data_IF_222134268987
#
_entry.id   IF_222134268987
#
_cell.length_a   1.000
_cell.length_b   1.000
_cell.length_c   1.000
_cell.angle_alpha   90.00
_cell.angle_beta   90.00
_cell.angle_gamma   90.00
#
_symmetry.space_group_name_H-M   'P 1'
#
loop_
_entity.id
_entity.type
_entity.pdbx_description
1 polymer ?
#
# COMPACT_ATOMS: atom_id res chain seq x y z
N UNK A 1 -1.13 20.55 14.60
CA UNK A 1 -1.13 20.32 13.45
C UNK A 1 -2.02 18.86 13.52
N UNK A 2 -1.81 17.70 14.30
CA UNK A 2 -2.36 16.79 13.89
C UNK A 2 -3.78 17.00 15.28
N UNK A 3 -3.65 18.05 16.28
CA UNK A 3 -5.23 18.60 17.02
C UNK A 3 -5.88 18.75 16.24
N UNK A 4 -5.35 19.60 14.94
CA UNK A 4 -6.45 20.41 14.26
C UNK A 4 -7.23 19.66 13.22
N UNK A 5 -6.07 18.74 12.88
CA UNK A 5 -6.69 17.76 11.94
C UNK A 5 -8.24 16.21 12.63
N UNK A 6 -7.56 16.46 13.79
CA UNK A 6 -8.55 15.50 15.03
C UNK A 6 -9.74 16.24 15.15
N UNK A 7 -9.55 17.94 15.73
CA UNK A 7 -10.59 18.83 15.65
C UNK A 7 -11.57 18.85 14.52
N UNK A 8 -10.70 18.45 13.37
CA UNK A 8 -11.89 19.03 11.70
C UNK A 8 -12.38 17.46 11.25
N UNK A 9 -12.22 16.18 11.80
CA UNK A 9 -12.70 15.20 11.89
C UNK A 9 -14.10 15.36 12.72
N UNK A 10 -13.67 15.77 14.06
CA UNK A 10 -14.68 15.55 14.97
C UNK A 10 -15.71 16.51 14.48
N UNK A 11 -15.84 17.81 13.97
CA UNK A 11 -16.59 18.80 13.50
C UNK A 11 -17.45 18.15 12.46
N UNK A 12 -17.07 17.85 11.35
CA UNK A 12 -17.32 16.78 10.38
C UNK A 12 -18.73 15.20 11.04
N UNK A 13 -18.03 14.64 11.91
CA UNK A 13 -18.92 13.69 12.48
C UNK A 13 -20.12 14.40 13.51
N UNK A 14 -20.13 15.54 14.48
CA UNK A 14 -20.89 16.18 14.65
C UNK A 14 -21.83 16.58 14.13
N UNK A 15 -21.20 17.17 13.02
CA UNK A 15 -22.40 17.78 11.95
C UNK A 15 -23.35 16.65 11.55
N UNK A 16 -22.69 15.64 11.25
CA UNK A 16 -23.61 14.16 10.79
C UNK A 16 -24.69 13.98 11.72
N UNK A 17 -23.86 14.17 12.99
CA UNK A 17 -25.17 13.44 14.34
C UNK A 17 -26.37 14.28 14.22
N UNK A 18 -25.76 15.84 14.28
CA UNK A 18 -26.88 17.14 14.37
C UNK A 18 -27.84 16.57 13.09
N UNK A 19 -27.20 15.98 12.06
CA UNK A 19 -28.49 16.25 11.18
C UNK A 19 -28.79 14.74 10.72
N UNK A 20 -28.68 14.19 11.52
CA UNK A 20 -29.72 12.48 12.16
C UNK A 20 -28.61 11.50 10.98
N UNK A 21 -27.56 11.92 10.27
CA UNK A 21 -27.03 10.94 9.15
C UNK A 21 -25.95 10.00 9.68
N UNK A 22 -24.88 10.32 10.68
CA UNK A 22 -24.03 9.81 11.36
C UNK A 22 -24.51 8.06 11.15
N UNK A 23 -25.25 7.60 11.78
CA UNK A 23 -25.47 5.80 11.86
C UNK A 23 -25.41 5.42 10.53
N UNK A 24 -26.16 5.77 9.14
CA UNK A 24 -25.64 5.39 7.72
C UNK A 24 -25.09 5.90 7.12
N UNK A 25 -24.13 6.54 7.63
CA UNK A 25 -22.79 7.18 7.02
C UNK A 25 -21.63 5.90 7.09
N UNK A 26 -21.38 5.41 5.82
CA UNK A 26 -19.70 5.50 5.83
C UNK A 26 -18.62 6.18 5.96
N UNK A 27 -17.53 5.88 6.80
CA UNK A 27 -16.69 6.91 6.99
C UNK A 27 -15.58 6.28 6.82
N UNK A 28 -14.72 6.96 5.99
CA UNK A 28 -13.38 5.80 5.72
C UNK A 28 -12.06 7.23 5.94
N UNK A 29 -11.05 6.85 6.56
CA UNK A 29 -10.48 7.93 7.42
C UNK A 29 -8.77 7.09 6.88
N UNK A 30 -7.73 7.92 6.34
CA UNK A 30 -6.97 7.55 5.66
C UNK A 30 -5.42 8.29 5.59
N UNK A 31 -4.20 8.02 5.77
CA UNK A 31 -3.71 8.70 5.16
C UNK A 31 -2.75 8.52 3.45
N UNK A 32 -2.74 9.60 3.01
CA UNK A 32 -2.31 9.46 1.43
C UNK A 32 -1.27 8.50 1.34
N UNK A 33 -0.34 9.17 1.87
CA UNK A 33 1.63 8.26 2.25
C UNK A 33 1.84 8.28 3.36
N UNK A 34 3.21 7.55 3.70
CA UNK A 34 3.23 7.73 5.08
C UNK A 34 4.32 9.05 5.35
N UNK A 35 4.07 9.68 6.75
CA UNK A 35 4.88 10.64 7.01
C UNK A 35 5.84 11.15 7.04
N UNK A 36 6.15 12.48 6.61
CA UNK A 36 8.25 12.47 5.69
C UNK A 36 9.04 12.24 6.32
N UNK A 37 10.02 10.96 6.38
CA UNK A 37 11.18 11.10 6.96
C UNK A 37 11.77 11.64 8.29
N UNK A 38 11.77 13.34 7.99
CA UNK A 38 12.54 13.86 8.48
C UNK A 38 11.66 14.55 9.82
N UNK A 39 10.63 14.20 9.54
CA UNK A 39 9.62 15.11 10.40
C UNK A 39 8.36 14.21 11.48
N UNK A 40 8.75 13.15 11.04
CA UNK A 40 7.50 11.95 11.58
C UNK A 40 8.17 10.81 12.09
N UNK A 41 7.75 10.21 13.30
CA UNK A 41 8.32 9.22 13.66
C UNK A 41 7.38 7.72 13.09
N UNK A 42 8.24 7.09 12.25
CA UNK A 42 7.45 6.03 11.42
C UNK A 42 7.53 4.66 12.23
N UNK A 43 8.52 4.93 13.29
CA UNK A 43 8.94 3.47 13.99
C UNK A 43 8.00 2.79 14.46
N UNK A 44 7.86 0.99 13.79
CA UNK A 44 8.99 0.84 13.64
C UNK A 44 9.79 0.48 12.27
N UNK A 45 8.56 1.13 11.86
CA UNK A 45 8.72 0.95 10.16
C UNK A 45 9.74 1.79 9.38
N UNK A 46 10.56 1.41 8.39
CA UNK A 46 11.77 2.01 7.68
C UNK A 46 11.44 2.75 6.73
N UNK A 47 12.52 4.15 7.35
CA UNK A 47 11.55 5.52 5.73
C UNK A 47 10.57 5.81 6.36
N UNK A 48 9.81 6.83 4.73
CA UNK A 48 8.77 7.19 5.31
C UNK A 48 8.42 7.83 3.73
N UNK A 49 7.44 8.87 3.42
CA UNK A 49 6.76 9.28 2.38
C UNK A 49 8.40 9.29 1.21
N UNK A 50 7.88 9.00 0.17
CA UNK A 50 8.48 8.68 -1.10
C UNK A 50 9.33 7.71 -0.98
N UNK A 51 9.00 6.67 0.00
CA UNK A 51 9.46 4.84 0.00
C UNK A 51 9.05 3.95 -0.66
N UNK A 52 9.17 3.02 -1.32
CA UNK A 52 8.14 1.75 -0.88
C UNK A 52 8.54 1.46 0.37
N UNK A 53 9.56 1.52 0.85
CA UNK A 53 9.32 0.52 2.49
C UNK A 53 8.12 0.50 3.29
N UNK A 54 7.93 0.07 4.12
CA UNK A 54 6.68 0.04 5.12
C UNK A 54 6.39 1.59 5.51
N UNK A 55 7.34 2.38 6.06
CA UNK A 55 7.33 3.67 6.15
C UNK A 55 6.52 4.35 5.30
N UNK A 56 7.04 4.66 3.95
CA UNK A 56 6.45 4.79 2.66
C UNK A 56 5.06 4.54 2.20
N UNK A 57 4.62 3.26 2.58
CA UNK A 57 3.58 3.14 1.99
C UNK A 57 2.16 2.13 3.09
N UNK A 58 3.05 2.20 4.47
CA UNK A 58 1.93 1.56 5.37
C UNK A 58 1.55 2.39 6.03
N UNK A 59 0.05 3.04 6.26
CA UNK A 59 -0.66 4.19 6.48
C UNK A 59 -2.19 3.54 7.63
N UNK A 60 -2.24 4.29 7.82
CA UNK A 60 -3.17 4.23 8.82
C UNK A 60 -4.81 4.30 7.95
N UNK A 61 -5.58 3.15 8.45
CA UNK A 61 -7.00 2.92 7.77
C UNK A 61 -8.22 2.84 8.71
N UNK A 62 -8.90 3.40 9.19
CA UNK A 62 -10.12 3.68 9.77
C UNK A 62 -11.50 3.55 9.24
N UNK A 63 -12.25 2.75 9.44
CA UNK A 63 -13.41 2.93 8.75
C UNK A 63 -14.65 2.66 9.52
N UNK A 64 -15.46 3.70 9.42
CA UNK A 64 -16.82 3.67 10.52
C UNK A 64 -18.06 3.38 9.76
N UNK A 65 -18.58 2.78 10.52
CA UNK A 65 -20.16 2.98 10.04
C UNK A 65 -21.23 2.62 10.73
N UNK A 66 -21.60 2.99 11.75
CA UNK A 66 -22.33 2.53 12.90
C UNK A 66 -23.56 1.10 12.42
N UNK A 67 -24.11 1.65 11.89
CA UNK A 67 -25.21 1.16 11.11
C UNK A 67 -25.05 -0.63 10.74
N UNK A 68 -23.55 -0.86 10.44
CA UNK A 68 -22.99 -2.43 9.91
C UNK A 68 -22.33 -2.85 10.63
N UNK A 69 -21.30 -1.39 10.91
CA UNK A 69 -19.97 -2.43 12.13
C UNK A 69 -20.14 -2.24 13.54
N UNK A 70 -20.68 -2.95 14.17
CA UNK A 70 -21.51 -3.16 15.67
C UNK A 70 -20.22 -3.05 16.79
N UNK A 71 -19.43 -3.53 16.59
CA UNK A 71 -18.64 -3.32 17.32
C UNK A 71 -17.27 -2.86 17.16
N UNK A 72 -15.91 -2.37 17.54
CA UNK A 72 -14.71 -1.61 17.16
C UNK A 72 -13.81 -3.13 17.22
N UNK A 73 -13.03 -3.32 16.06
CA UNK A 73 -11.61 -4.45 16.05
C UNK A 73 -10.88 -4.06 15.11
N UNK A 74 -9.69 -4.53 15.20
CA UNK A 74 -8.62 -4.35 14.49
C UNK A 74 -8.15 -5.54 13.45
N UNK A 75 -8.49 -5.10 12.07
CA UNK A 75 -8.11 -6.28 11.06
C UNK A 75 -6.71 -6.15 10.56
N UNK A 76 -5.98 -7.53 10.58
CA UNK A 76 -4.68 -7.39 9.71
C UNK A 76 -4.86 -7.77 8.34
N UNK A 77 -5.77 -7.72 7.88
CA UNK A 77 -5.95 -8.33 6.79
C UNK A 77 -5.61 -7.01 5.59
N UNK A 78 -4.69 -7.34 4.66
CA UNK A 78 -4.09 -6.61 3.21
C UNK A 78 -5.60 -6.25 2.82
N UNK A 79 -5.03 -4.50 3.03
CA UNK A 79 -6.40 -3.71 2.14
C UNK A 79 -4.89 -2.56 1.38
N UNK A 80 -6.15 -1.96 0.59
CA UNK A 80 -5.12 -0.58 -0.12
C UNK A 80 -6.38 0.16 -0.49
N UNK A 81 -5.61 1.17 -0.75
CA UNK A 81 -6.80 2.33 -1.33
C UNK A 81 -7.64 2.07 -2.23
N UNK A 82 -7.00 1.33 -3.78
CA UNK A 82 -7.92 0.22 -4.70
C UNK A 82 -9.03 0.19 -4.18
N UNK A 83 -9.23 -0.36 -3.10
CA UNK A 83 -10.50 -1.08 -2.36
C UNK A 83 -11.36 -0.79 -2.03
N UNK A 84 -11.19 1.06 -1.91
CA UNK A 84 -12.43 1.80 -1.55
C UNK A 84 -13.52 1.88 -2.31
N UNK A 85 -13.51 2.29 -4.27
CA UNK A 85 -14.30 2.03 -5.20
C UNK A 85 -14.75 0.84 -5.42
N UNK A 86 -14.44 -0.34 -5.31
CA UNK A 86 -15.43 -1.56 -5.14
C UNK A 86 -16.05 -1.43 -4.32
N UNK A 87 -15.59 -1.51 -2.75
CA UNK A 87 -16.27 -1.61 -1.69
C UNK A 87 -17.61 -0.60 -1.28
N UNK A 88 -17.77 0.54 -1.98
CA UNK A 88 -18.48 1.70 -2.11
C UNK A 88 -19.68 1.20 -3.05
N UNK A 89 -19.33 1.12 -4.43
CA UNK A 89 -20.12 0.70 -4.93
C UNK A 89 -21.09 -0.84 -4.18
N UNK A 90 -20.52 -1.46 -3.97
CA UNK A 90 -20.85 -2.74 -3.17
C UNK A 90 -21.90 -2.18 -2.06
N UNK A 91 -21.37 -1.57 -1.44
CA UNK A 91 -22.18 -1.09 -0.04
C UNK A 91 -23.40 -0.19 -0.32
N UNK A 92 -22.95 0.28 -1.57
CA UNK A 92 -24.56 1.34 -2.01
C UNK A 92 -25.37 0.05 -2.75
N UNK A 93 -25.68 -0.81 -3.49
CA UNK A 93 -26.05 -1.44 -4.30
C UNK A 93 -25.66 -0.85 -5.85
N UNK A 94 -24.65 -0.32 -6.17
CA UNK A 94 -24.18 0.21 -7.09
C UNK A 94 -23.36 -0.70 -8.10
N UNK A 95 -23.77 -0.88 -9.36
CA UNK A 95 -23.70 -2.12 -10.44
C UNK A 95 -22.02 -1.27 -10.42
N UNK A 96 -20.98 -2.73 -9.99
CA UNK A 96 -19.85 -2.59 -11.04
C UNK A 96 -20.30 -2.95 -12.66
N UNK A 97 -20.04 -1.64 -12.97
CA UNK A 97 -19.95 -1.80 -14.92
C UNK A 97 -18.81 -3.45 -15.24
N UNK A 98 -19.36 -4.20 -15.23
CA UNK A 98 -18.82 -5.25 -15.45
C UNK A 98 -17.35 -5.22 -16.94
N UNK A 99 -17.80 -4.02 -17.28
CA UNK A 99 -16.80 -3.91 -18.41
C UNK A 99 -15.66 -2.86 -17.88
N UNK A 100 -15.87 -2.40 -16.58
CA UNK A 100 -14.60 -1.75 -15.94
C UNK A 100 -13.58 -2.94 -14.91
N UNK A 101 -12.29 -3.07 -15.30
CA UNK A 101 -11.36 -3.53 -14.44
C UNK A 101 -11.02 -2.78 -13.48
N UNK A 102 -11.28 -3.47 -12.65
CA UNK A 102 -10.81 -2.90 -10.95
C UNK A 102 -9.93 -3.38 -10.07
N UNK A 103 -8.52 -2.91 -10.50
CA UNK A 103 -7.37 -3.50 -9.39
C UNK A 103 -8.02 -4.06 -7.57
N UNK A 104 -8.89 -3.06 -7.34
CA UNK A 104 -9.44 -3.23 -5.74
C UNK A 104 -10.47 -4.53 -6.27
N UNK A 105 -10.44 -4.91 -4.76
CA UNK A 105 -11.52 -5.89 -4.37
C UNK A 105 -12.43 -5.28 -3.13
N UNK A 106 -13.89 -5.49 -3.13
CA UNK A 106 -14.73 -5.10 -1.93
C UNK A 106 -14.36 -5.86 -0.42
N UNK A 107 -14.25 -4.99 0.18
CA UNK A 107 -13.43 -5.31 1.27
C UNK A 107 -14.90 -5.52 2.72
N UNK A 108 -16.33 -4.78 2.11
CA UNK A 108 -17.40 -4.69 2.73
C UNK A 108 -17.58 -6.28 3.53
N UNK A 109 -17.27 -7.32 3.32
CA UNK A 109 -17.34 -7.98 3.89
C UNK A 109 -17.07 -8.67 5.14
N UNK A 110 -16.40 -7.41 5.20
CA UNK A 110 -15.28 -7.93 7.21
C UNK A 110 -16.28 -6.90 8.09
N UNK A 111 -16.91 -5.80 7.37
CA UNK A 111 -17.86 -4.67 8.62
C UNK A 111 -18.54 -5.83 9.00
N UNK A 112 -19.27 -6.88 8.84
CA UNK A 112 -20.61 -7.34 9.47
C UNK A 112 -19.76 -8.67 10.11
N UNK A 113 -18.49 -9.08 9.65
CA UNK A 113 -18.14 -10.63 10.12
C UNK A 113 -16.50 -10.02 10.01
N UNK A 114 -15.77 -9.74 11.42
CA UNK A 114 -14.57 -9.71 11.49
C UNK A 114 -13.31 -10.75 11.09
N UNK A 115 -14.14 -12.21 11.09
CA UNK A 115 -13.41 -13.10 10.89
C UNK A 115 -13.23 -13.71 9.72
N UNK A 116 -14.26 -12.59 8.70
CA UNK A 116 -14.13 -12.94 6.93
C UNK A 116 -12.24 -12.60 6.52
N UNK A 117 -12.05 -13.53 5.68
CA UNK A 117 -10.86 -13.30 5.28
C UNK A 117 -10.92 -12.63 3.90
N UNK A 118 -10.63 -11.43 3.68
CA UNK A 118 -10.42 -11.04 2.24
C UNK A 118 -9.59 -12.29 0.81
N UNK A 119 -10.09 -12.58 -0.03
CA UNK A 119 -9.02 -12.96 -0.95
C UNK A 119 -7.97 -12.19 -1.59
N UNK A 120 -7.23 -11.87 -0.91
CA UNK A 120 -6.07 -11.15 -1.46
C UNK A 120 -4.62 -11.62 -0.51
N UNK A 121 -3.67 -12.04 -1.51
CA UNK A 121 -2.39 -12.74 -1.68
C UNK A 121 -1.55 -11.88 -1.32
N UNK A 122 -1.47 -10.55 -2.62
CA UNK A 122 -0.74 -9.88 -3.02
C UNK A 122 -1.28 -8.39 -3.42
N UNK A 123 -0.23 -7.52 -2.91
CA UNK A 123 -0.33 -6.29 -3.33
C UNK A 123 0.99 -5.60 -3.72
N UNK A 124 0.78 -4.69 -5.61
CA UNK A 124 2.11 -4.49 -6.52
C UNK A 124 1.83 -3.02 -5.80
N UNK A 125 3.53 -2.51 -6.10
CA UNK A 125 3.87 -0.58 -6.15
C UNK A 125 4.59 -1.19 -7.39
N UNK A 126 4.78 0.33 -8.30
CA UNK A 126 5.24 0.37 -9.47
C UNK A 126 6.05 2.21 -9.31
N UNK A 127 7.30 2.41 -8.97
CA UNK A 127 7.47 3.54 -8.44
C UNK A 127 8.93 3.83 -9.75
N UNK A 128 9.16 3.84 -11.06
CA UNK A 128 9.87 3.91 -12.17
C UNK A 128 11.07 5.06 -12.00
N UNK A 129 10.43 6.10 -11.04
CA UNK A 129 11.24 7.44 -11.15
C UNK A 129 12.55 7.54 -9.89
N UNK A 130 13.19 8.58 -9.99
CA UNK A 130 14.52 9.27 -9.10
C UNK A 130 13.01 9.73 -8.36
N UNK A 131 13.06 9.95 -6.64
CA UNK A 131 12.42 10.93 -5.92
C UNK A 131 13.55 11.93 -5.01
N UNK A 132 14.07 12.69 -5.75
CA UNK A 132 15.37 13.89 -4.93
C UNK A 132 14.66 14.32 -3.91
N UNK A 133 13.57 14.73 -3.25
CA UNK A 133 13.10 14.90 -2.19
C UNK A 133 13.32 13.98 -0.83
N UNK A 134 13.29 12.48 -1.17
CA UNK A 134 13.48 11.51 -0.28
C UNK A 134 14.67 10.22 -0.90
N UNK A 135 14.87 10.64 -1.70
CA UNK A 135 16.44 9.74 -2.43
C UNK A 135 15.96 8.55 -2.63
N UNK A 136 15.07 8.63 -2.82
CA UNK A 136 14.35 7.09 -3.59
C UNK A 136 14.56 6.89 -5.11
N UNK A 137 15.38 5.52 -5.21
CA UNK A 137 15.56 5.38 -7.08
C UNK A 137 14.37 4.71 -6.99
N UNK A 138 14.69 4.74 -8.65
CA UNK A 138 13.41 3.40 -9.29
C UNK A 138 13.61 1.99 -9.19
N UNK A 139 11.91 2.01 -8.47
CA UNK A 139 11.97 0.43 -7.98
C UNK A 139 10.32 -0.32 -7.91
N UNK A 140 10.14 -1.12 -8.15
CA UNK A 140 8.81 -1.87 -7.93
C UNK A 140 9.10 -2.84 -6.43
N UNK A 141 7.53 -3.40 -6.09
CA UNK A 141 7.50 -3.71 -4.75
C UNK A 141 6.22 -4.80 -4.71
N UNK A 142 6.39 -6.00 -4.44
CA UNK A 142 5.48 -7.20 -4.16
C UNK A 142 5.08 -7.41 -2.43
N UNK A 143 4.11 -7.19 -2.37
CA UNK A 143 3.87 -7.68 -0.92
C UNK A 143 2.77 -9.28 -1.30
N UNK A 144 3.71 -10.36 -0.71
CA UNK A 144 2.90 -11.77 -1.40
C UNK A 144 2.37 -12.33 0.42
N UNK A 145 1.41 -12.43 0.70
CA UNK A 145 1.13 -12.83 2.37
C UNK A 145 2.34 -12.17 3.12
N UNK A 146 3.05 -12.58 4.23
CA UNK A 146 3.65 -12.41 4.59
C UNK A 146 5.08 -11.68 4.49
N UNK A 147 5.53 -11.73 2.78
CA UNK A 147 7.04 -11.45 2.45
C UNK A 147 6.29 -10.44 1.97
N UNK A 148 7.47 -9.50 2.11
CA UNK A 148 7.54 -8.22 0.35
C UNK A 148 8.85 -8.44 -0.25
N UNK A 149 8.79 -8.14 -1.11
CA UNK A 149 10.11 -7.79 -1.73
C UNK A 149 10.25 -6.43 -2.37
N UNK A 150 11.32 -5.90 -2.64
CA UNK A 150 11.59 -4.64 -3.77
C UNK A 150 12.38 -5.12 -4.51
N UNK A 151 12.68 -4.88 -5.84
CA UNK A 151 13.50 -4.92 -7.19
C UNK A 151 13.94 -3.31 -7.28
N UNK A 152 15.03 -3.15 -7.23
CA UNK A 152 15.44 -1.75 -7.81
C UNK A 152 16.16 -1.87 -8.98
N UNK A 153 15.12 -0.87 -9.98
CA UNK A 153 15.87 -0.98 -11.45
C UNK A 153 17.21 -0.76 -12.13
N UNK A 154 17.67 0.42 -10.99
CA UNK A 154 18.98 0.74 -11.22
C UNK A 154 19.71 -0.40 -11.04
N UNK A 155 20.11 -0.87 -10.16
CA UNK A 155 20.66 -1.85 -9.98
C UNK A 155 20.66 -3.28 -10.91
N UNK A 156 19.05 -3.18 -11.00
CA UNK A 156 19.24 -4.61 -11.94
C UNK A 156 19.31 -3.98 -13.75
N UNK A 157 19.27 -3.15 -13.71
CA UNK A 157 20.07 -2.29 -15.26
C UNK A 157 21.28 -2.44 -15.48
N UNK A 158 22.47 -2.30 -14.12
CA UNK A 158 23.63 -1.94 -14.00
C UNK A 158 24.21 -2.96 -14.15
N UNK A 159 23.22 -4.63 -13.58
CA UNK A 159 23.51 -5.67 -13.19
C UNK A 159 24.70 -5.66 -11.79
N UNK A 160 24.62 -4.29 -10.92
CA UNK A 160 24.73 -4.18 -9.27
C UNK A 160 24.49 -5.28 -8.67
N UNK A 161 25.72 -5.63 -7.61
CA UNK A 161 24.80 -6.11 -6.15
C UNK A 161 23.87 -5.18 -5.75
N UNK A 162 22.82 -5.88 -4.82
CA UNK A 162 21.16 -5.55 -4.54
C UNK A 162 20.42 -5.31 -5.26
N UNK A 163 20.13 -6.14 -6.33
CA UNK A 163 19.17 -5.73 -7.12
C UNK A 163 17.68 -5.51 -7.01
N UNK A 164 17.27 -6.77 -5.26
CA UNK A 164 16.03 -6.93 -4.83
C UNK A 164 16.68 -6.93 -3.30
N UNK A 165 15.26 -7.16 -2.28
CA UNK A 165 15.27 -6.84 -1.39
C UNK A 165 14.17 -7.84 -0.55
N UNK A 166 14.65 -8.92 0.17
CA UNK A 166 13.20 -9.68 0.66
C UNK A 166 13.41 -9.54 1.97
N UNK A 167 11.68 -9.20 2.51
CA UNK A 167 11.26 -9.33 4.05
C UNK A 167 10.68 -9.87 4.68
N UNK A 168 10.39 -10.65 5.87
CA UNK A 168 9.09 -10.98 6.70
C UNK A 168 8.64 -9.88 7.23
N UNK A 169 7.68 -9.30 6.75
CA UNK A 169 6.92 -7.94 7.58
C UNK A 169 6.25 -8.67 9.01
N UNK A 170 5.98 -10.52 9.62
CA UNK A 170 5.62 -11.00 10.00
C UNK A 170 6.82 -10.30 11.65
N UNK A 171 7.88 -10.91 11.60
CA UNK A 171 9.12 -10.83 12.31
C UNK A 171 9.89 -9.54 11.65
N UNK A 172 9.92 -8.79 11.20
CA UNK A 172 10.74 -7.87 10.87
C UNK A 172 9.67 -6.66 10.26
N UNK A 173 8.79 -6.02 10.67
CA UNK A 173 7.88 -5.08 10.19
C UNK A 173 8.96 -3.66 9.83
N UNK A 174 10.34 -3.52 10.41
CA UNK A 174 10.91 -2.42 9.94
C UNK A 174 11.79 -2.68 8.70
N UNK A 175 11.85 -4.05 8.57
CA UNK A 175 12.77 -4.30 7.03
C UNK A 175 14.00 -4.05 7.13
N UNK A 176 14.31 -4.62 8.20
CA UNK A 176 16.17 -4.32 8.74
C UNK A 176 16.98 -5.68 8.17
N UNK A 177 16.65 -6.72 7.83
CA UNK A 177 17.25 -8.07 7.95
C UNK A 177 16.64 -8.59 6.16
N UNK A 178 17.86 -8.46 5.22
CA UNK A 178 17.61 -8.84 3.72
C UNK A 178 17.21 -10.01 4.10
N UNK A 179 16.59 -10.89 3.31
CA UNK A 179 16.39 -12.15 2.97
C UNK A 179 16.30 -13.41 2.01
N UNK A 180 16.81 -12.30 1.01
CA UNK A 180 16.89 -12.55 -0.66
C UNK A 180 18.25 -13.50 -0.76
N UNK A 181 18.92 -13.46 0.19
CA UNK A 181 19.74 -14.92 -0.17
C UNK A 181 20.24 -15.88 0.59
N UNK A 182 19.28 -15.54 1.36
CA UNK A 182 18.61 -16.69 2.69
C UNK A 182 17.58 -17.95 2.15
N UNK A 183 16.66 -17.09 1.36
CA UNK A 183 15.60 -18.01 1.38
C UNK A 183 14.97 -17.63 -0.58
N UNK A 184 16.32 -18.10 -1.51
CA UNK A 184 16.35 -17.38 -2.86
C UNK A 184 15.09 -18.01 -3.74
N UNK A 185 14.60 -18.95 -3.07
CA UNK A 185 13.50 -19.55 -3.77
C UNK A 185 12.00 -18.97 -3.92
N UNK A 186 11.41 -17.88 -2.81
CA UNK A 186 11.04 -17.07 -2.33
C UNK A 186 11.00 -15.83 -2.96
N UNK A 187 12.45 -15.50 -2.80
CA UNK A 187 12.96 -14.44 -3.94
C UNK A 187 12.83 -14.29 -5.25
N UNK A 188 12.93 -15.15 -5.99
CA UNK A 188 12.62 -15.42 -7.27
C UNK A 188 11.39 -15.53 -7.81
N UNK A 189 10.76 -16.32 -6.77
CA UNK A 189 9.15 -16.54 -6.83
C UNK A 189 8.20 -15.21 -6.80
N UNK A 190 8.57 -13.86 -6.26
CA UNK A 190 8.04 -13.24 -5.73
C UNK A 190 8.32 -12.27 -7.20
N UNK A 191 9.72 -12.15 -7.18
CA UNK A 191 10.40 -11.10 -8.39
C UNK A 191 9.53 -11.61 -9.67
N UNK A 192 9.10 -13.14 -10.11
CA UNK A 192 8.72 -13.10 -11.08
C UNK A 192 7.44 -12.58 -11.18
N UNK A 193 6.43 -13.49 -9.87
CA UNK A 193 5.34 -12.23 -9.95
C UNK A 193 5.35 -10.70 -9.94
N UNK A 194 6.29 -9.82 -9.59
CA UNK A 194 6.25 -8.83 -9.69
C UNK A 194 6.56 -8.36 -11.45
N UNK A 195 7.06 -8.87 -11.97
CA UNK A 195 7.40 -8.70 -13.45
C UNK A 195 6.13 -9.06 -14.27
N UNK A 196 5.57 -10.36 -13.99
CA UNK A 196 4.31 -10.88 -14.50
C UNK A 196 3.06 -9.93 -14.68
N UNK A 197 2.58 -9.15 -13.33
CA UNK A 197 1.88 -8.07 -12.94
C UNK A 197 2.67 -6.86 -13.66
N UNK A 198 4.20 -6.55 -13.58
CA UNK A 198 4.10 -5.33 -14.46
C UNK A 198 4.34 -5.49 -15.87
N UNK A 199 4.54 -6.76 -17.02
CA UNK A 199 3.66 -7.00 -18.05
C UNK A 199 2.45 -6.87 -18.11
N UNK A 200 1.72 -7.22 -17.49
CA UNK A 200 0.19 -7.51 -17.56
C UNK A 200 -0.15 -6.11 -17.79
N UNK A 201 0.08 -5.41 -16.99
CA UNK A 201 -0.31 -3.39 -16.63
C UNK A 201 0.78 -2.73 -17.32
N UNK A 202 1.27 -3.58 -18.31
CA UNK A 202 2.17 -2.73 -19.33
C UNK A 202 2.93 -1.57 -18.54
N UNK A 203 3.26 -2.03 -17.36
CA UNK A 203 4.05 -0.75 -16.51
C UNK A 203 5.67 -0.53 -16.96
N UNK A 204 5.39 1.00 -17.64
CA UNK A 204 6.85 1.70 -18.07
C UNK A 204 8.04 1.84 -17.24
N UNK A 205 8.80 0.43 -17.98
CA UNK A 205 10.40 0.60 -17.22
C UNK A 205 11.13 1.39 -17.23
N UNK A 206 12.18 2.15 -16.52
CA UNK A 206 12.84 2.84 -16.86
C UNK A 206 14.20 2.19 -18.14
N UNK A 207 14.65 2.92 -18.70
CA UNK A 207 15.44 2.54 -19.57
C UNK A 207 17.17 3.27 -19.17
N UNK A 208 18.20 2.46 -19.47
CA UNK A 208 19.45 3.50 -19.16
C UNK A 208 19.78 4.63 -20.25
N UNK A 209 20.22 5.58 -19.57
CA UNK A 209 20.44 6.74 -20.42
C UNK A 209 21.44 6.84 -20.99
N UNK A 210 21.51 6.32 -22.41
CA UNK A 210 22.81 6.15 -23.13
C UNK A 210 23.79 7.28 -23.61
N UNK A 211 23.26 8.83 -23.28
CA UNK A 211 24.13 9.85 -23.10
C UNK A 211 24.95 10.02 -22.20
N UNK A 212 24.20 9.27 -20.87
CA UNK A 212 25.14 9.56 -19.48
C UNK A 212 26.30 8.74 -19.58
N UNK A 213 26.45 7.72 -20.41
CA UNK A 213 27.33 6.33 -20.51
C UNK A 213 28.08 7.04 -21.37
N UNK A 214 28.62 7.81 -22.40
CA UNK A 214 29.17 8.46 -23.76
C UNK A 214 29.94 9.63 -22.73
N UNK A 215 29.65 10.18 -21.64
CA UNK A 215 29.83 11.31 -21.31
C UNK A 215 31.11 11.12 -20.06
N UNK A 216 31.35 9.81 -19.78
CA UNK A 216 32.29 9.16 -18.85
C UNK A 216 33.42 8.27 -19.18
#
# INVERSE_FOLDING_TARGET
MIETLDKSVGEIINKLKILDLFDNTLLIFCSDNGGKHKHALQTPFKKGKGWLYEGGIRVPLIISWPKKIKKPFISHQMTSSIDFLPTILQVTNSNLDSKNQYDGIDISSIFSNQTKLINRDELFWHYPHYHNGSGMKPASAIRWKNYKLIEWHEATLLNKDNQIELYDLTVDPGESNNLSSKIPNIAIKMRNKLRDWANEVNAKMPQVNEAQIIAK
#
